data_IF_488676326605
#
_entry.id   IF_488676326605
#
_cell.length_a   1.000
_cell.length_b   1.000
_cell.length_c   1.000
_cell.angle_alpha   90.00
_cell.angle_beta   90.00
_cell.angle_gamma   90.00
#
_symmetry.space_group_name_H-M   'P 1'
#
loop_
_entity.id
_entity.type
_entity.pdbx_description
1 polymer ?
#
# COMPACT_ATOMS: atom_id res chain seq x y z
N UNK A 1 92.39 -4.83 38.18
CA UNK A 1 92.30 -4.11 36.90
C UNK A 1 91.85 -5.13 35.85
N UNK A 2 90.74 -5.03 35.19
CA UNK A 2 90.33 -5.57 33.77
C UNK A 2 89.52 -7.04 34.29
N UNK A 3 88.17 -6.63 34.17
CA UNK A 3 87.41 -6.49 32.87
C UNK A 3 87.13 -8.06 32.34
N UNK A 4 85.64 -8.64 33.21
CA UNK A 4 85.20 -9.80 32.88
C UNK A 4 83.61 -9.37 32.50
N UNK A 5 82.88 -9.52 31.63
CA UNK A 5 81.67 -8.48 31.07
C UNK A 5 81.44 -10.02 31.00
N UNK A 6 79.57 -9.65 32.37
CA UNK A 6 78.71 -10.85 32.22
C UNK A 6 77.32 -10.01 31.45
N UNK A 7 77.01 -11.15 30.32
CA UNK A 7 75.88 -10.76 29.42
C UNK A 7 74.45 -10.39 30.57
N UNK A 8 73.50 -9.60 30.61
CA UNK A 8 72.58 -9.57 31.21
C UNK A 8 71.09 -10.28 30.06
N UNK A 9 71.10 -11.56 30.20
CA UNK A 9 69.91 -11.95 29.98
C UNK A 9 68.17 -11.42 30.31
N UNK A 10 67.94 -10.54 29.40
CA UNK A 10 66.20 -9.70 29.41
C UNK A 10 65.53 -10.63 29.38
N UNK A 11 64.99 -11.33 30.20
CA UNK A 11 63.58 -12.22 30.14
C UNK A 11 62.08 -10.66 29.97
N UNK A 12 62.19 -11.01 28.57
CA UNK A 12 61.18 -10.77 27.61
C UNK A 12 59.85 -11.35 28.30
N UNK A 13 59.17 -11.46 29.51
CA UNK A 13 58.16 -11.48 30.08
C UNK A 13 56.90 -11.32 28.91
N UNK A 14 56.90 -11.72 27.82
CA UNK A 14 55.56 -11.35 27.23
C UNK A 14 53.93 -11.60 28.21
N UNK A 15 53.50 -9.68 28.23
CA UNK A 15 52.30 -9.70 28.47
C UNK A 15 51.74 -10.21 26.90
N UNK A 16 50.89 -11.13 27.09
CA UNK A 16 49.59 -11.15 26.28
C UNK A 16 48.69 -10.77 26.66
N UNK A 17 48.71 -9.43 25.61
CA UNK A 17 47.77 -8.52 25.37
C UNK A 17 46.34 -9.13 24.53
N UNK A 18 45.61 -10.06 25.53
CA UNK A 18 44.42 -11.43 24.57
C UNK A 18 43.73 -9.90 24.11
N UNK A 19 43.99 -9.24 23.16
CA UNK A 19 43.54 -8.54 22.07
C UNK A 19 42.08 -9.82 21.62
N UNK A 20 40.88 -10.08 22.63
CA UNK A 20 39.91 -10.46 22.12
C UNK A 20 38.91 -9.75 21.57
N UNK A 21 39.34 -9.17 20.61
CA UNK A 21 38.22 -8.19 19.78
C UNK A 21 37.79 -9.65 19.07
N UNK A 22 36.61 -10.05 19.76
CA UNK A 22 35.61 -11.09 19.20
C UNK A 22 34.61 -9.94 18.68
N UNK A 23 34.88 -10.26 17.07
CA UNK A 23 34.07 -9.02 16.72
C UNK A 23 32.66 -8.32 17.01
N UNK A 24 32.19 -7.42 17.63
CA UNK A 24 31.33 -7.77 18.60
C UNK A 24 30.04 -7.97 18.12
N UNK A 25 29.35 -8.86 18.21
CA UNK A 25 28.04 -9.19 17.36
C UNK A 25 26.99 -7.90 17.74
N UNK A 26 26.81 -7.45 16.39
CA UNK A 26 25.95 -6.47 16.30
C UNK A 26 24.90 -6.70 17.45
N UNK A 27 24.62 -5.20 18.11
CA UNK A 27 23.56 -5.48 19.61
C UNK A 27 22.42 -5.21 18.52
N UNK A 28 21.00 -5.57 19.07
CA UNK A 28 19.76 -5.70 18.60
C UNK A 28 19.09 -4.11 18.15
N UNK A 29 19.79 -2.51 18.80
CA UNK A 29 19.44 -0.83 18.38
C UNK A 29 20.46 -1.18 17.08
N UNK A 30 21.29 -1.82 16.73
CA UNK A 30 22.16 -1.68 15.40
C UNK A 30 21.81 -2.21 14.10
N UNK A 31 21.39 -3.47 14.72
CA UNK A 31 20.50 -3.84 13.34
C UNK A 31 19.19 -3.26 12.81
N UNK A 32 18.57 -3.32 14.05
CA UNK A 32 16.86 -2.52 13.89
C UNK A 32 17.02 -1.06 13.08
N UNK A 33 18.53 -0.11 13.33
CA UNK A 33 18.52 0.54 12.58
C UNK A 33 19.17 0.94 11.21
N UNK A 34 19.73 -0.63 11.33
CA UNK A 34 19.82 -0.78 10.00
C UNK A 34 18.29 -1.19 8.84
N UNK A 35 17.91 -2.06 9.22
CA UNK A 35 16.15 -2.29 9.02
C UNK A 35 15.69 -0.78 8.54
N UNK A 36 15.87 -0.17 9.61
CA UNK A 36 15.08 1.08 9.21
C UNK A 36 15.75 1.81 8.42
N UNK A 37 17.01 2.08 7.58
CA UNK A 37 17.78 2.28 6.93
C UNK A 37 17.30 1.50 5.18
N UNK A 38 17.01 0.59 5.64
CA UNK A 38 16.69 -0.35 4.38
C UNK A 38 14.80 0.35 3.67
N UNK A 39 14.56 0.51 4.88
CA UNK A 39 13.43 0.35 4.82
C UNK A 39 13.11 2.57 4.18
N UNK A 40 13.85 3.01 4.92
CA UNK A 40 14.16 4.89 3.98
C UNK A 40 14.18 5.09 2.57
N UNK A 41 15.35 3.84 2.03
CA UNK A 41 15.66 3.53 0.57
C UNK A 41 13.96 3.01 0.26
N UNK A 42 13.75 2.00 0.66
CA UNK A 42 11.98 1.86 -0.28
C UNK A 42 11.68 3.11 -0.40
N UNK A 43 11.01 3.49 0.32
CA UNK A 43 10.58 4.72 0.36
C UNK A 43 11.00 5.52 -0.89
N UNK A 44 12.05 5.55 -0.64
CA UNK A 44 12.88 6.83 -2.10
C UNK A 44 12.75 5.82 -3.26
N UNK A 45 12.47 4.75 -3.25
CA UNK A 45 12.24 4.39 -4.39
C UNK A 45 13.28 3.09 -4.82
N UNK A 46 14.25 2.70 -3.88
CA UNK A 46 14.93 1.24 -4.33
C UNK A 46 14.20 0.08 -3.91
N UNK A 47 13.87 0.03 -4.96
CA UNK A 47 12.58 -1.14 -5.11
C UNK A 47 13.56 -3.10 -4.85
N UNK A 48 14.68 -2.52 -4.67
CA UNK A 48 15.92 -4.12 -4.91
C UNK A 48 16.03 -4.17 -3.33
N UNK A 49 15.63 -3.06 -2.49
CA UNK A 49 15.77 -3.05 -1.28
C UNK A 49 14.53 -3.94 -0.34
N UNK A 50 13.19 -4.41 -1.25
CA UNK A 50 12.70 -4.94 -0.36
C UNK A 50 12.63 -6.44 0.37
N UNK A 51 13.15 -7.55 -0.71
CA UNK A 51 14.05 -8.85 0.07
C UNK A 51 14.85 -8.38 0.78
N UNK A 52 15.76 -7.59 0.98
CA UNK A 52 16.47 -7.11 1.99
C UNK A 52 16.19 -7.04 3.21
N UNK A 53 15.09 -6.13 3.66
CA UNK A 53 14.27 -5.63 4.42
C UNK A 53 13.72 -7.02 5.24
N UNK A 54 13.12 -8.05 4.41
CA UNK A 54 12.84 -9.57 4.64
C UNK A 54 13.84 -10.52 5.07
N UNK A 55 15.13 -10.49 4.91
CA UNK A 55 15.88 -10.92 5.37
C UNK A 55 16.46 -10.43 6.17
N UNK A 56 16.84 -8.82 7.13
CA UNK A 56 17.26 -8.51 7.87
C UNK A 56 16.62 -8.70 8.79
N UNK A 57 14.65 -9.02 8.63
CA UNK A 57 13.77 -9.00 9.68
C UNK A 57 14.24 -10.49 10.42
N UNK A 58 14.81 -11.61 9.33
CA UNK A 58 14.76 -13.05 9.94
C UNK A 58 16.38 -12.91 10.37
N UNK A 59 17.14 -11.60 10.16
CA UNK A 59 18.23 -12.09 10.74
C UNK A 59 18.51 -11.21 12.32
N UNK A 60 17.63 -10.56 12.27
CA UNK A 60 17.55 -9.46 13.51
C UNK A 60 16.41 -10.68 14.38
N UNK A 61 15.12 -11.40 14.25
CA UNK A 61 14.91 -12.43 14.70
C UNK A 61 15.46 -13.58 15.72
N UNK A 62 17.03 -13.70 14.87
CA UNK A 62 17.70 -14.46 15.26
C UNK A 62 18.60 -14.32 16.22
N UNK A 63 19.41 -12.84 15.95
CA UNK A 63 19.92 -12.57 17.39
C UNK A 63 18.93 -12.10 18.17
N UNK A 64 17.77 -11.23 17.89
CA UNK A 64 16.84 -11.27 19.32
C UNK A 64 16.53 -12.50 20.44
N UNK A 65 16.20 -13.51 19.44
CA UNK A 65 16.00 -15.13 20.17
C UNK A 65 17.13 -15.11 21.59
N UNK A 66 18.51 -14.68 20.74
CA UNK A 66 19.50 -15.50 21.57
C UNK A 66 19.89 -14.07 22.15
N UNK A 67 19.13 -13.08 22.30
CA UNK A 67 19.83 -12.57 23.68
C UNK A 67 19.46 -13.07 24.52
N UNK A 68 20.26 -12.38 26.13
CA UNK A 68 20.04 -12.25 26.94
C UNK A 68 19.01 -11.62 27.82
N UNK A 69 17.92 -11.55 28.53
CA UNK A 69 17.31 -11.03 29.09
C UNK A 69 17.86 -9.33 29.59
N UNK A 70 19.22 -10.03 30.24
CA UNK A 70 19.96 -9.06 30.77
C UNK A 70 20.38 -7.48 29.33
N UNK A 71 20.68 -7.93 28.34
CA UNK A 71 21.17 -7.15 26.97
C UNK A 71 19.93 -6.20 26.89
N UNK A 72 18.49 -6.68 27.20
CA UNK A 72 17.52 -5.25 27.33
C UNK A 72 17.06 -4.37 28.53
N UNK A 73 18.34 -4.47 29.36
CA UNK A 73 17.98 -3.66 30.13
C UNK A 73 19.13 -1.83 29.47
N UNK A 74 19.54 -2.46 28.61
CA UNK A 74 19.89 -0.90 27.87
C UNK A 74 18.47 -0.88 27.10
N UNK A 75 18.14 0.67 27.21
CA UNK A 75 16.74 0.90 27.09
C UNK A 75 16.71 0.91 25.17
N UNK A 76 17.76 1.11 24.74
CA UNK A 76 18.02 1.23 22.90
C UNK A 76 17.73 -0.21 22.78
N UNK A 77 17.98 -1.21 23.38
CA UNK A 77 17.86 -2.92 23.16
C UNK A 77 16.21 -2.81 23.10
N UNK A 78 15.63 -2.60 24.41
CA UNK A 78 14.17 -2.67 24.60
C UNK A 78 13.41 -1.66 23.58
N UNK A 79 13.97 -0.57 23.15
CA UNK A 79 13.23 0.31 22.20
C UNK A 79 13.02 -0.36 20.65
N UNK A 80 14.47 -1.16 20.16
CA UNK A 80 14.55 -2.13 19.06
C UNK A 80 13.65 -3.22 19.23
N UNK A 81 13.64 -3.60 20.56
CA UNK A 81 12.52 -4.87 20.23
C UNK A 81 11.24 -4.43 20.12
N UNK A 82 10.72 -3.16 20.42
CA UNK A 82 9.11 -3.09 20.04
C UNK A 82 9.13 -2.35 18.90
N UNK A 83 10.22 -1.44 18.74
CA UNK A 83 10.48 -1.17 16.86
C UNK A 83 10.18 -2.70 15.95
N UNK A 84 10.77 -3.83 16.58
CA UNK A 84 11.09 -4.85 15.37
C UNK A 84 9.47 -5.67 15.20
N UNK A 85 8.81 -6.02 16.83
CA UNK A 85 7.82 -6.37 16.42
C UNK A 85 6.99 -5.26 16.05
N UNK A 86 6.64 -3.94 15.73
CA UNK A 86 6.11 -3.17 15.16
C UNK A 86 6.43 -3.25 13.22
N UNK A 87 7.23 -3.69 13.25
CA UNK A 87 7.80 -3.42 11.96
C UNK A 87 7.60 -5.19 11.35
N UNK A 88 6.52 -6.29 11.71
CA UNK A 88 6.27 -7.34 11.10
C UNK A 88 7.38 -7.85 11.93
N UNK A 89 7.98 -8.22 13.19
CA UNK A 89 8.47 -8.92 14.12
C UNK A 89 7.90 -10.06 14.41
N UNK A 90 8.64 -11.23 14.48
CA UNK A 90 8.18 -13.15 15.17
C UNK A 90 7.21 -12.71 15.78
N UNK A 91 6.14 -13.49 15.86
CA UNK A 91 4.85 -13.16 17.45
C UNK A 91 5.67 -13.84 18.40
N UNK A 92 5.95 -15.32 18.14
CA UNK A 92 6.61 -16.31 18.92
C UNK A 92 7.92 -15.53 19.75
N UNK A 93 8.84 -15.30 18.84
CA UNK A 93 9.87 -14.55 19.29
C UNK A 93 9.20 -13.36 20.35
N UNK A 94 8.64 -12.52 20.35
CA UNK A 94 7.85 -10.99 21.26
C UNK A 94 7.22 -12.03 22.54
N UNK A 95 6.35 -12.61 22.02
CA UNK A 95 6.25 -13.66 23.27
C UNK A 95 7.01 -13.92 24.44
N UNK A 96 7.62 -14.83 23.71
CA UNK A 96 8.92 -15.63 24.59
C UNK A 96 9.84 -14.30 25.33
N UNK A 97 10.01 -13.30 24.61
CA UNK A 97 10.76 -12.39 25.47
C UNK A 97 10.07 -11.47 25.98
N UNK A 98 8.53 -11.28 25.78
CA UNK A 98 8.22 -10.16 26.43
C UNK A 98 7.73 -10.72 28.13
N UNK A 99 8.25 -12.03 28.20
CA UNK A 99 7.08 -12.82 29.20
C UNK A 99 8.60 -13.13 29.99
N UNK A 100 9.73 -12.89 29.73
CA UNK A 100 11.12 -13.21 30.66
C UNK A 100 11.54 -11.61 31.01
N UNK A 101 11.10 -11.04 30.45
CA UNK A 101 11.84 -9.17 31.28
C UNK A 101 11.07 -8.87 32.14
N UNK A 102 11.46 -8.27 32.56
CA UNK A 102 10.95 -7.28 33.85
C UNK A 102 11.21 -6.39 33.33
N UNK A 103 10.02 -5.66 33.07
CA UNK A 103 9.87 -4.38 32.37
C UNK A 103 8.90 -3.20 33.48
N UNK A 104 9.14 -2.21 33.44
CA UNK A 104 7.43 -1.12 34.05
C UNK A 104 6.43 -1.70 33.66
N UNK A 105 5.39 -0.80 34.14
CA UNK A 105 3.83 -1.17 33.74
C UNK A 105 3.41 -0.31 32.55
N UNK A 106 4.33 0.53 31.85
CA UNK A 106 3.90 1.12 30.45
C UNK A 106 4.64 0.01 29.30
N UNK A 107 5.89 0.04 29.86
CA UNK A 107 6.24 -0.99 28.96
C UNK A 107 6.03 -2.41 28.48
N UNK A 108 5.94 -2.65 29.73
CA UNK A 108 5.16 -4.41 29.41
C UNK A 108 3.52 -4.29 28.72
N UNK A 109 2.75 -3.29 29.07
CA UNK A 109 1.57 -2.41 28.53
C UNK A 109 1.44 -2.58 27.11
N UNK A 110 2.35 -1.52 26.31
CA UNK A 110 2.81 -1.59 25.06
C UNK A 110 3.34 -2.92 24.34
N UNK A 111 4.34 -3.71 25.26
CA UNK A 111 4.43 -5.04 24.61
C UNK A 111 3.88 -6.38 24.52
N UNK A 112 2.99 -6.05 25.55
CA UNK A 112 1.64 -7.20 25.11
C UNK A 112 0.91 -6.42 24.05
N UNK A 113 0.24 -5.75 23.91
CA UNK A 113 -0.08 -4.98 22.70
C UNK A 113 0.71 -5.19 21.49
N UNK A 114 1.34 -5.01 21.47
CA UNK A 114 2.25 -5.60 20.23
C UNK A 114 2.50 -6.76 19.68
N UNK A 115 2.31 -7.62 20.56
CA UNK A 115 2.01 -9.19 20.57
C UNK A 115 1.13 -9.42 20.14
N UNK A 116 -0.25 -8.78 20.67
CA UNK A 116 -1.34 -9.14 20.45
C UNK A 116 -1.75 -8.71 18.63
N UNK A 117 -1.26 -7.44 18.45
CA UNK A 117 -1.08 -6.79 16.71
C UNK A 117 -0.28 -8.14 16.14
N UNK A 118 0.69 -8.43 16.56
CA UNK A 118 1.71 -9.31 15.56
C UNK A 118 0.76 -10.94 15.30
N UNK A 119 -0.09 -11.06 16.44
CA UNK A 119 -0.97 -12.25 16.33
C UNK A 119 -2.23 -12.12 15.64
N UNK A 120 -2.10 -11.04 15.34
CA UNK A 120 -3.22 -10.60 14.43
C UNK A 120 -4.88 -10.47 15.18
N UNK A 121 -4.28 -10.42 16.73
CA UNK A 121 -5.68 -9.84 17.40
C UNK A 121 -6.23 -8.26 17.54
N UNK A 122 -6.74 -7.86 16.34
CA UNK A 122 -6.32 -6.47 16.71
C UNK A 122 -7.50 -5.74 17.15
N UNK A 123 -8.25 -6.54 18.38
CA UNK A 123 -9.13 -6.28 19.40
C UNK A 123 -8.55 -6.29 20.28
N UNK A 124 -7.82 -6.64 21.03
CA UNK A 124 -7.09 -7.42 22.01
C UNK A 124 -5.97 -5.76 22.42
N UNK A 125 -5.46 -5.47 20.72
CA UNK A 125 -4.13 -5.07 20.39
C UNK A 125 -4.78 -3.30 20.74
N UNK A 126 -6.06 -3.12 19.82
CA UNK A 126 -6.89 -2.01 19.68
C UNK A 126 -7.57 -1.15 21.22
N UNK A 127 -7.66 -2.51 22.25
CA UNK A 127 -7.94 -1.70 23.47
C UNK A 127 -6.38 -1.10 24.42
N UNK A 128 -5.59 -1.69 24.29
CA UNK A 128 -4.42 -0.81 24.74
C UNK A 128 -4.01 0.47 24.09
N UNK A 129 -3.65 0.15 22.84
CA UNK A 129 -2.62 0.95 21.65
C UNK A 129 -3.91 1.96 21.50
N UNK A 130 -4.96 2.45 21.51
CA UNK A 130 -6.01 3.49 21.95
C UNK A 130 -5.63 4.49 22.77
N UNK A 131 -4.93 4.31 23.75
CA UNK A 131 -4.68 4.89 25.06
C UNK A 131 -3.57 5.22 25.08
N UNK A 132 -2.05 5.31 24.66
CA UNK A 132 -1.04 5.58 24.51
C UNK A 132 -0.95 6.69 23.45
N UNK A 133 -0.57 7.16 24.23
CA UNK A 133 0.21 9.04 23.45
C UNK A 133 1.56 8.69 22.94
N UNK A 134 1.61 8.81 21.13
CA UNK A 134 2.76 8.31 20.60
C UNK A 134 4.09 9.28 20.57
N UNK A 135 3.53 10.64 21.15
CA UNK A 135 4.30 12.00 21.87
C UNK A 135 4.95 11.59 22.79
N UNK A 136 4.50 10.66 23.91
CA UNK A 136 4.93 10.56 25.14
C UNK A 136 6.52 9.21 25.04
N UNK A 137 6.27 8.57 24.02
CA UNK A 137 7.09 7.55 23.81
C UNK A 137 8.59 7.86 23.88
N UNK A 138 9.56 7.38 23.38
CA UNK A 138 10.80 7.38 22.81
C UNK A 138 10.81 7.88 21.58
N UNK A 139 11.04 8.75 21.06
CA UNK A 139 11.03 9.37 19.90
C UNK A 139 11.00 8.50 18.30
N UNK A 140 11.96 6.98 18.49
CA UNK A 140 11.91 6.09 17.69
C UNK A 140 11.34 5.13 17.58
N UNK A 141 10.13 5.06 19.05
CA UNK A 141 9.01 4.05 19.68
C UNK A 141 8.19 4.81 18.82
N UNK A 142 7.60 6.06 18.94
CA UNK A 142 6.14 7.38 18.54
C UNK A 142 5.31 6.71 17.72
N UNK A 143 6.29 7.05 16.47
CA UNK A 143 5.89 7.21 14.65
C UNK A 143 5.34 5.54 15.12
N UNK A 144 5.72 4.87 14.83
CA UNK A 144 5.32 3.09 14.76
C UNK A 144 4.44 2.62 15.67
N UNK A 145 4.44 3.42 16.66
CA UNK A 145 2.84 3.08 17.46
C UNK A 145 2.04 3.74 16.87
N UNK A 146 2.05 5.04 16.68
CA UNK A 146 0.76 5.71 16.05
C UNK A 146 0.44 4.94 14.66
N UNK A 147 1.48 4.76 13.70
CA UNK A 147 0.84 3.87 12.58
C UNK A 147 0.05 2.38 12.78
N UNK A 148 0.55 1.59 13.82
CA UNK A 148 -0.21 0.31 14.00
C UNK A 148 -1.45 1.14 15.05
N UNK A 149 -1.31 1.95 15.54
CA UNK A 149 -2.55 2.26 16.00
C UNK A 149 -3.69 3.02 15.43
N UNK A 150 -3.12 3.87 14.34
CA UNK A 150 -4.31 3.87 13.12
C UNK A 150 -4.68 2.67 12.52
N UNK A 151 -4.07 1.42 12.03
CA UNK A 151 -4.91 0.26 11.82
C UNK A 151 -5.34 -0.17 12.69
N UNK A 152 -5.33 -0.32 13.18
CA UNK A 152 -6.33 -1.49 14.95
C UNK A 152 -7.64 -0.83 14.92
N UNK A 153 -7.64 1.03 14.26
CA UNK A 153 -8.60 1.75 15.28
C UNK A 153 -9.41 2.13 13.74
N UNK A 154 -8.87 1.79 13.04
CA UNK A 154 -9.29 2.28 11.45
C UNK A 154 -11.08 2.25 11.13
N UNK A 155 -11.15 0.85 11.88
CA UNK A 155 -12.72 0.40 11.36
C UNK A 155 -13.39 0.86 12.42
N UNK A 156 -13.44 1.14 14.02
CA UNK A 156 -14.18 1.45 14.83
C UNK A 156 -14.03 2.99 15.06
N UNK A 157 -12.91 3.56 15.02
CA UNK A 157 -12.80 4.90 15.32
C UNK A 157 -11.87 5.42 14.04
N UNK A 158 -12.51 5.61 13.21
CA UNK A 158 -11.66 6.38 11.69
C UNK A 158 -11.25 7.26 11.99
N UNK A 159 -11.81 8.32 13.04
CA UNK A 159 -11.18 9.85 13.36
C UNK A 159 -9.79 9.65 14.31
N UNK A 160 -9.71 8.89 15.12
CA UNK A 160 -8.79 8.48 16.14
C UNK A 160 -7.66 7.99 14.84
N UNK A 161 -7.99 7.08 14.07
CA UNK A 161 -6.72 6.77 13.11
C UNK A 161 -6.37 7.70 12.29
N UNK A 162 -7.06 8.30 11.46
CA UNK A 162 -6.49 9.57 10.88
C UNK A 162 -5.63 10.37 11.67
N UNK A 163 -6.29 10.85 12.95
CA UNK A 163 -5.38 11.24 14.06
C UNK A 163 -3.92 10.68 14.31
N UNK A 164 -3.90 9.35 14.53
CA UNK A 164 -2.58 8.63 14.15
C UNK A 164 -1.45 9.13 13.53
N UNK A 165 -2.52 8.63 11.61
CA UNK A 165 -1.25 8.62 10.89
C UNK A 165 -1.03 10.33 10.61
N UNK A 166 -1.68 11.10 11.38
CA UNK A 166 -0.86 12.78 11.35
C UNK A 166 0.19 12.66 12.46
N UNK A 167 0.32 11.91 13.67
CA UNK A 167 0.98 12.10 14.31
C UNK A 167 2.34 11.34 13.40
N UNK A 168 1.79 10.09 13.20
CA UNK A 168 2.97 9.23 12.50
C UNK A 168 3.39 9.85 11.09
N UNK A 169 3.35 10.54 10.17
CA UNK A 169 3.54 11.36 9.66
C UNK A 169 4.50 12.77 9.46
N UNK A 170 3.50 13.48 11.13
CA UNK A 170 5.03 14.15 11.40
C UNK A 170 5.97 13.79 12.18
N UNK A 171 6.08 12.78 13.04
CA UNK A 171 7.13 12.43 14.16
C UNK A 171 7.84 11.71 13.34
N UNK A 172 7.98 11.52 12.20
CA UNK A 172 8.54 10.33 11.35
C UNK A 172 8.84 10.70 9.50
N UNK A 173 9.00 12.20 9.45
CA UNK A 173 9.03 12.69 7.89
C UNK A 173 9.86 11.98 7.26
N UNK A 174 10.18 11.33 5.65
CA UNK A 174 11.15 11.24 4.95
C UNK A 174 11.20 9.53 5.16
N UNK A 175 10.62 9.17 5.98
CA UNK A 175 10.42 7.61 6.06
C UNK A 175 9.74 6.87 5.23
N UNK A 176 9.66 5.15 5.49
CA UNK A 176 8.49 4.48 4.72
C UNK A 176 7.17 4.79 5.95
N UNK A 177 7.28 5.23 7.10
CA UNK A 177 6.03 5.40 8.09
C UNK A 177 5.88 6.79 7.82
N UNK A 178 6.07 7.82 7.24
CA UNK A 178 5.67 8.83 6.54
C UNK A 178 4.64 8.54 5.28
N UNK A 179 5.10 7.76 4.58
CA UNK A 179 4.33 6.85 3.03
C UNK A 179 3.74 6.26 3.23
N UNK A 180 3.63 5.36 4.17
CA UNK A 180 2.46 4.57 4.70
C UNK A 180 1.30 5.16 5.30
N UNK A 181 1.67 6.31 6.04
CA UNK A 181 0.46 7.32 6.76
C UNK A 181 -0.23 7.63 5.86
N UNK A 182 0.51 8.42 4.50
CA UNK A 182 -0.41 9.30 3.60
C UNK A 182 -1.08 8.63 2.95
N UNK A 183 -0.48 7.44 2.57
CA UNK A 183 -1.11 6.40 1.79
C UNK A 183 -2.35 5.73 2.41
N UNK A 184 -2.29 5.29 3.75
CA UNK A 184 -3.09 4.77 4.40
C UNK A 184 -4.33 5.72 5.03
N UNK A 185 -3.81 7.22 4.78
CA UNK A 185 -4.65 8.37 5.20
C UNK A 185 -5.82 8.49 3.81
N UNK A 186 -5.66 8.02 2.58
CA UNK A 186 -6.48 8.21 1.69
C UNK A 186 -7.50 7.34 1.76
N UNK A 187 -7.74 6.58 1.66
CA UNK A 187 -9.20 5.53 2.26
C UNK A 187 -10.03 6.57 3.24
N UNK A 188 -9.49 6.56 4.71
CA UNK A 188 -9.82 7.23 5.83
C UNK A 188 -10.74 8.43 5.42
N UNK A 189 -10.10 9.28 4.64
CA UNK A 189 -10.44 10.99 3.72
C UNK A 189 -11.42 10.82 3.55
N UNK A 190 -11.73 9.11 2.25
CA UNK A 190 -12.65 9.42 1.99
C UNK A 190 -13.96 8.77 2.50
N UNK A 191 -13.60 7.52 3.65
CA UNK A 191 -14.67 7.44 4.42
C UNK A 191 -15.70 8.67 5.09
N UNK A 192 -14.32 9.90 5.71
CA UNK A 192 -14.79 10.92 6.39
C UNK A 192 -15.42 11.87 5.58
N UNK A 193 -15.74 11.58 3.91
CA UNK A 193 -16.17 12.77 3.43
C UNK A 193 -14.97 14.55 3.73
N UNK A 194 -13.62 13.82 3.73
CA UNK A 194 -12.90 14.93 4.19
C UNK A 194 -12.23 15.63 2.79
N UNK A 195 -12.78 15.61 1.91
CA UNK A 195 -12.09 16.24 0.52
C UNK A 195 -10.79 17.67 0.63
N UNK A 196 -10.69 18.41 1.29
CA UNK A 196 -9.40 18.58 1.64
C UNK A 196 -7.97 18.07 2.26
N UNK A 197 -8.60 16.94 3.48
CA UNK A 197 -7.58 16.28 3.96
C UNK A 197 -7.03 15.04 3.16
N UNK A 198 -8.42 14.64 1.72
CA UNK A 198 -7.85 13.89 0.28
C UNK A 198 -6.65 14.78 -0.41
N UNK A 199 -7.12 15.75 -0.95
CA UNK A 199 -5.99 16.85 -1.19
C UNK A 199 -4.51 16.84 -0.63
N UNK A 200 -4.48 17.30 0.71
CA UNK A 200 -3.38 17.46 1.05
C UNK A 200 -2.28 16.00 1.22
N UNK A 201 -3.65 15.28 1.79
CA UNK A 201 -2.46 13.94 1.43
C UNK A 201 -2.12 13.46 0.27
N UNK A 202 -2.32 13.71 -0.87
CA UNK A 202 -2.49 12.94 -2.03
C UNK A 202 -1.75 14.01 -2.71
N UNK A 203 -1.31 15.20 -2.56
CA UNK A 203 -0.37 16.28 -2.70
C UNK A 203 0.92 15.73 -2.21
N UNK A 204 0.80 15.45 -0.77
CA UNK A 204 1.99 15.54 -0.18
C UNK A 204 2.53 14.12 -0.09
N UNK A 205 1.97 12.89 -0.89
CA UNK A 205 2.29 11.99 -1.32
C UNK A 205 3.17 12.01 -2.80
N UNK A 206 2.33 12.37 -3.64
CA UNK A 206 3.00 12.70 -4.51
C UNK A 206 4.53 13.47 -5.00
N UNK A 207 4.57 14.59 -3.89
CA UNK A 207 5.91 15.33 -4.01
C UNK A 207 6.64 14.31 -3.20
N UNK A 208 6.63 13.17 -3.08
CA UNK A 208 8.07 12.42 -2.18
C UNK A 208 8.37 11.11 -2.18
N UNK A 209 7.09 10.73 -2.58
CA UNK A 209 6.61 9.07 -2.76
C UNK A 209 6.75 8.34 -4.03
N UNK A 210 6.43 9.39 -5.18
CA UNK A 210 6.16 8.89 -6.25
C UNK A 210 7.02 7.75 -6.69
N UNK A 211 8.38 7.55 -6.29
CA UNK A 211 9.06 6.67 -6.58
C UNK A 211 9.16 5.22 -5.63
N UNK A 212 8.24 5.31 -4.67
CA UNK A 212 7.92 4.56 -3.96
C UNK A 212 7.58 3.08 -4.54
N UNK A 213 7.42 1.92 -3.65
CA UNK A 213 7.08 0.63 -4.55
C UNK A 213 5.74 0.64 -4.39
N UNK A 214 5.10 1.48 -3.23
CA UNK A 214 3.76 1.47 -2.90
C UNK A 214 2.77 2.30 -3.88
N UNK A 215 3.28 3.53 -4.96
CA UNK A 215 2.67 4.53 -5.91
C UNK A 215 1.62 3.90 -6.34
N UNK A 216 1.77 2.29 -7.32
CA UNK A 216 0.74 1.81 -7.97
C UNK A 216 -0.67 1.71 -6.83
N UNK A 217 -0.09 1.37 -5.64
CA UNK A 217 -1.26 0.88 -4.72
C UNK A 217 -1.80 2.38 -3.89
N UNK A 218 -0.78 3.61 -3.88
CA UNK A 218 -1.94 4.83 -3.53
C UNK A 218 -2.50 4.86 -4.76
N UNK A 219 -2.43 4.88 -6.32
CA UNK A 219 -2.96 5.53 -7.41
C UNK A 219 -4.25 4.78 -6.80
N UNK A 220 -4.36 3.35 -7.01
CA UNK A 220 -5.45 2.78 -6.75
C UNK A 220 -6.55 3.31 -5.77
N UNK A 221 -5.94 3.76 -4.76
CA UNK A 221 -6.40 3.70 -3.00
C UNK A 221 -7.01 5.26 -3.91
N UNK A 222 -6.84 6.49 -4.26
CA UNK A 222 -6.34 7.32 -4.92
C UNK A 222 -7.63 7.78 -5.65
N UNK A 223 -7.88 6.70 -6.76
CA UNK A 223 -8.92 6.44 -7.81
C UNK A 223 -10.24 6.14 -7.10
N UNK A 224 -9.86 5.39 -6.38
CA UNK A 224 -11.29 4.92 -5.43
C UNK A 224 -11.79 6.31 -4.53
N UNK A 225 -10.93 6.69 -4.09
CA UNK A 225 -11.27 7.92 -2.96
C UNK A 225 -12.00 9.09 -3.48
N UNK A 226 -11.45 9.85 -4.78
CA UNK A 226 -12.31 10.69 -6.00
C UNK A 226 -13.75 10.05 -6.77
N UNK A 227 -13.39 8.44 -7.08
CA UNK A 227 -15.12 8.06 -7.24
C UNK A 227 -15.93 8.07 -6.20
N UNK A 228 -15.42 7.55 -4.95
CA UNK A 228 -16.32 7.37 -4.17
C UNK A 228 -16.86 8.99 -3.49
N UNK A 229 -15.94 9.95 -3.61
CA UNK A 229 -16.27 11.33 -3.35
C UNK A 229 -16.48 12.21 -4.59
N UNK A 230 -17.44 11.40 -5.33
CA UNK A 230 -17.58 12.07 -6.70
C UNK A 230 -18.47 13.38 -6.99
N UNK A 231 -19.55 13.16 -5.71
CA UNK A 231 -20.41 14.49 -5.87
C UNK A 231 -19.54 15.86 -5.11
N UNK A 232 -18.81 15.14 -4.35
CA UNK A 232 -18.36 16.79 -3.07
C UNK A 232 -16.41 17.02 -3.82
N UNK A 233 -16.08 15.98 -4.65
CA UNK A 233 -14.46 16.85 -4.81
C UNK A 233 -14.83 17.19 -6.27
N UNK A 234 -13.71 18.37 -6.46
CA UNK A 234 -13.44 18.91 -7.60
C UNK A 234 -12.70 18.30 -8.46
N UNK A 235 -12.96 17.78 -9.98
CA UNK A 235 -12.03 17.14 -10.48
C UNK A 235 -10.70 18.14 -10.85
N UNK A 236 -10.99 19.71 -10.64
CA UNK A 236 -9.63 19.98 -10.80
C UNK A 236 -8.28 19.54 -9.46
N UNK A 237 -8.86 19.04 -8.39
CA UNK A 237 -7.93 18.95 -7.54
C UNK A 237 -7.03 17.34 -7.74
N UNK A 238 -7.48 16.55 -8.57
CA UNK A 238 -6.95 15.49 -9.92
C UNK A 238 -5.92 16.39 -10.62
N UNK A 239 -6.25 17.10 -10.99
CA UNK A 239 -5.37 18.09 -11.57
C UNK A 239 -4.01 18.84 -10.73
N UNK A 240 -4.57 19.19 -9.95
CA UNK A 240 -3.59 19.55 -8.39
C UNK A 240 -2.25 18.75 -8.13
N UNK A 241 -3.38 17.23 -7.52
CA UNK A 241 -2.10 16.10 -7.32
C UNK A 241 -1.58 15.57 -8.77
N UNK A 242 -1.85 15.07 -9.64
CA UNK A 242 -1.06 14.73 -10.82
C UNK A 242 -0.42 15.91 -11.19
N UNK A 243 -0.01 17.23 -10.74
CA UNK A 243 0.56 18.21 -11.90
C UNK A 243 2.23 18.27 -11.32
N UNK A 244 2.79 17.55 -10.66
CA UNK A 244 3.99 16.73 -10.14
C UNK A 244 4.42 15.38 -10.91
N UNK A 245 3.38 14.77 -11.32
CA UNK A 245 4.08 13.59 -12.18
C UNK A 245 3.99 13.69 -12.99
N UNK A 246 5.19 12.82 -14.19
CA UNK A 246 5.23 12.77 -15.49
C UNK A 246 3.90 12.53 -16.05
N UNK A 247 3.82 12.91 -17.77
CA UNK A 247 3.14 12.59 -18.33
C UNK A 247 2.09 11.67 -18.44
N UNK A 248 2.95 10.50 -18.42
CA UNK A 248 2.89 8.90 -18.75
C UNK A 248 1.85 8.59 -17.32
N UNK A 249 2.90 8.58 -15.71
CA UNK A 249 2.22 9.15 -14.69
C UNK A 249 0.46 9.60 -14.30
N UNK A 250 0.32 11.04 -14.61
CA UNK A 250 -0.69 11.39 -15.00
C UNK A 250 -1.84 10.75 -15.77
N UNK A 251 -1.11 10.14 -17.19
CA UNK A 251 -2.04 9.68 -17.83
C UNK A 251 -3.00 8.21 -17.27
N UNK A 252 -1.77 7.61 -16.66
CA UNK A 252 -2.29 6.42 -15.93
C UNK A 252 -3.56 6.68 -14.73
N UNK A 253 -3.10 7.81 -14.32
CA UNK A 253 -4.49 8.11 -12.98
C UNK A 253 -5.35 8.64 -13.65
N UNK A 254 -5.97 9.64 -14.90
CA UNK A 254 -6.77 9.86 -15.86
C UNK A 254 -7.41 8.63 -16.23
N UNK A 255 -6.55 7.62 -16.68
CA UNK A 255 -7.08 6.21 -17.46
C UNK A 255 -7.83 5.47 -16.28
N UNK A 256 -7.54 5.28 -15.12
CA UNK A 256 -8.18 4.55 -13.93
C UNK A 256 -9.30 4.97 -13.48
N UNK A 257 -9.25 6.91 -13.31
CA UNK A 257 -10.16 7.19 -13.07
C UNK A 257 -11.54 7.39 -13.81
N UNK A 258 -11.05 7.23 -15.12
CA UNK A 258 -12.73 7.07 -16.49
C UNK A 258 -12.60 5.56 -16.53
N UNK A 259 -11.95 4.83 -16.43
CA UNK A 259 -12.77 3.37 -16.25
C UNK A 259 -13.12 3.04 -15.13
N UNK A 260 -12.89 3.71 -14.14
CA UNK A 260 -14.09 3.33 -12.65
C UNK A 260 -15.08 4.27 -12.64
N UNK A 261 -15.41 5.58 -13.38
CA UNK A 261 -16.09 6.45 -13.10
C UNK A 261 -17.23 5.77 -14.60
N UNK A 262 -16.59 5.09 -15.44
CA UNK A 262 -17.45 4.64 -16.53
C UNK A 262 -18.14 3.41 -15.74
N UNK A 263 -17.60 2.54 -15.00
CA UNK A 263 -18.46 1.40 -14.26
C UNK A 263 -19.39 2.24 -13.30
N UNK A 264 -19.57 2.56 -12.90
CA UNK A 264 -20.38 3.40 -11.58
C UNK A 264 -21.18 4.19 -12.14
N UNK A 265 -20.77 4.59 -13.57
CA UNK A 265 -21.91 5.71 -14.41
C UNK A 265 -21.97 7.52 -13.89
N UNK A 266 -20.49 7.54 -13.09
CA UNK A 266 -20.12 8.90 -13.13
C UNK A 266 -20.05 9.49 -14.53
N UNK A 267 -20.79 10.11 -14.87
CA UNK A 267 -20.11 11.37 -16.01
C UNK A 267 -19.71 12.23 -16.31
N UNK A 268 -19.89 12.86 -15.33
CA UNK A 268 -19.09 14.17 -14.99
C UNK A 268 -17.82 13.60 -14.79
N UNK A 269 -16.94 13.03 -13.66
CA UNK A 269 -16.12 12.21 -13.18
C UNK A 269 -15.06 12.00 -14.58
N UNK A 270 -16.13 10.76 -15.67
CA UNK A 270 -15.75 10.34 -16.86
C UNK A 270 -15.37 11.59 -17.96
N UNK A 271 -16.16 12.04 -17.82
CA UNK A 271 -15.85 13.14 -19.10
C UNK A 271 -14.48 13.89 -18.77
N UNK A 272 -14.61 14.25 -17.62
CA UNK A 272 -13.02 15.17 -17.35
C UNK A 272 -12.17 14.61 -17.18
N UNK A 273 -11.88 12.75 -16.53
CA UNK A 273 -10.81 12.32 -16.55
C UNK A 273 -10.61 11.54 -18.33
N UNK A 274 -11.44 11.17 -19.21
CA UNK A 274 -11.19 11.19 -20.69
C UNK A 274 -10.29 12.04 -21.48
N UNK A 275 -10.93 13.05 -20.68
CA UNK A 275 -10.35 14.49 -21.62
C UNK A 275 -8.84 14.72 -21.33
N UNK A 276 -8.50 14.13 -20.12
CA UNK A 276 -7.28 14.52 -19.36
C UNK A 276 -6.54 13.46 -19.67
N UNK A 277 -7.17 12.08 -19.82
CA UNK A 277 -6.11 10.69 -20.42
C UNK A 277 -6.26 11.09 -22.50
N UNK A 278 -6.70 11.79 -23.02
CA UNK A 278 -6.46 12.17 -24.25
C UNK A 278 -5.50 13.14 -24.51
N UNK A 279 -5.11 14.05 -23.80
CA UNK A 279 -4.52 15.15 -23.14
C UNK A 279 -3.04 14.90 -22.91
N UNK A 280 -2.87 13.97 -22.05
CA UNK A 280 -1.51 13.50 -22.06
C UNK A 280 -1.44 11.88 -23.02
N UNK A 281 -2.46 11.87 -23.40
CA UNK A 281 -2.52 10.15 -24.48
C UNK A 281 -1.88 10.42 -26.00
N UNK A 282 -1.27 11.49 -26.55
CA UNK A 282 -0.91 11.59 -27.60
C UNK A 282 0.88 10.59 -27.67
N UNK A 283 0.55 9.84 -28.33
CA UNK A 283 1.55 8.89 -28.65
C UNK A 283 3.11 9.61 -29.56
N UNK A 284 4.35 9.33 -29.67
CA UNK A 284 5.40 10.22 -31.28
C UNK A 284 4.54 10.63 -32.22
N UNK A 285 3.41 9.65 -32.75
CA UNK A 285 2.61 9.63 -33.58
C UNK A 285 1.48 10.39 -33.69
N UNK A 286 0.97 11.08 -32.87
CA UNK A 286 -0.12 11.87 -32.74
C UNK A 286 -1.12 10.43 -32.67
N UNK A 287 -1.22 9.17 -32.12
CA UNK A 287 -2.88 8.56 -32.21
C UNK A 287 -2.67 8.95 -30.66
N UNK A 288 -4.15 8.42 -30.41
CA UNK A 288 -4.89 8.30 -28.72
C UNK A 288 -4.45 7.15 -28.26
N UNK A 289 -4.32 6.79 -27.22
CA UNK A 289 -4.65 5.31 -26.44
C UNK A 289 -5.90 5.08 -26.55
N UNK A 290 -6.06 3.93 -27.36
CA UNK A 290 -7.21 2.96 -27.35
C UNK A 290 -8.35 2.82 -26.25
N UNK A 291 -7.68 2.80 -24.41
CA UNK A 291 -8.10 2.94 -23.58
C UNK A 291 -9.08 4.22 -23.04
N UNK A 292 -8.37 5.38 -23.67
CA UNK A 292 -8.91 6.42 -23.46
C UNK A 292 -9.87 6.98 -24.50
N UNK A 293 -9.81 6.39 -25.67
CA UNK A 293 -10.63 6.72 -26.50
C UNK A 293 -12.04 5.66 -26.07
N UNK A 294 -11.74 4.42 -25.65
CA UNK A 294 -13.14 3.31 -25.42
C UNK A 294 -13.59 4.31 -24.22
N UNK A 295 -13.07 4.65 -23.16
CA UNK A 295 -13.76 5.38 -21.89
C UNK A 295 -14.44 6.46 -22.34
N UNK A 296 -13.87 7.22 -22.63
CA UNK A 296 -14.53 8.81 -23.72
C UNK A 296 -16.00 8.81 -24.33
N UNK A 297 -15.92 7.09 -24.74
CA UNK A 297 -16.96 7.19 -25.87
C UNK A 297 -18.19 6.59 -24.52
N UNK A 298 -17.85 5.79 -23.59
CA UNK A 298 -18.61 4.95 -22.70
C UNK A 298 -19.96 5.90 -22.15
N UNK A 299 -19.43 7.22 -21.95
CA UNK A 299 -20.31 8.17 -21.52
C UNK A 299 -21.57 8.49 -22.61
N UNK A 300 -21.41 8.10 -23.79
CA UNK A 300 -22.24 8.64 -24.46
C UNK A 300 -22.72 7.25 -25.68
N UNK A 301 -22.80 6.06 -25.14
CA UNK A 301 -23.69 4.92 -25.81
C UNK A 301 -25.10 5.22 -26.00
N UNK A 302 -25.70 5.82 -24.72
CA UNK A 302 -27.45 6.32 -24.22
C UNK A 302 -27.64 7.57 -25.09
N UNK A 303 -26.70 8.50 -25.51
CA UNK A 303 -26.92 9.57 -26.03
C UNK A 303 -27.24 9.53 -27.53
N UNK A 304 -28.02 10.78 -28.00
CA UNK A 304 -28.24 11.04 -29.23
C UNK A 304 -27.63 10.56 -30.52
N UNK A 305 -25.93 10.51 -30.25
CA UNK A 305 -24.81 10.67 -31.53
C UNK A 305 -24.49 9.62 -31.26
N UNK A 306 -25.23 8.41 -30.90
CA UNK A 306 -24.83 6.55 -30.43
C UNK A 306 -24.36 6.24 -32.15
N UNK A 307 -24.91 6.61 -33.51
CA UNK A 307 -23.69 5.91 -34.65
C UNK A 307 -22.60 6.24 -34.24
N UNK A 308 -21.94 7.85 -34.09
CA UNK A 308 -20.62 8.11 -34.00
C UNK A 308 -20.05 7.46 -33.13
N UNK A 309 -20.52 7.29 -32.19
CA UNK A 309 -19.76 6.47 -31.06
C UNK A 309 -19.78 5.25 -31.13
N UNK A 310 -20.33 4.25 -31.76
CA UNK A 310 -20.42 2.95 -32.36
C UNK A 310 -18.95 2.77 -33.65
N UNK A 311 -19.04 4.13 -34.69
CA UNK A 311 -18.02 4.16 -35.62
C UNK A 311 -16.32 4.41 -34.82
N UNK A 312 -16.59 5.12 -33.24
CA UNK A 312 -15.30 5.25 -32.74
C UNK A 312 -15.14 4.30 -32.13
N UNK A 313 -15.82 3.42 -31.23
CA UNK A 313 -15.88 2.10 -30.40
C UNK A 313 -14.92 0.40 -31.69
N UNK A 314 -15.97 0.77 -32.61
CA UNK A 314 -15.47 -0.18 -33.82
C UNK A 314 -14.18 0.17 -34.05
N UNK A 315 -13.91 0.98 -34.02
CA UNK A 315 -12.56 1.21 -34.87
C UNK A 315 -11.22 1.45 -34.25
N UNK A 316 -11.49 0.62 -32.85
CA UNK A 316 -10.38 0.64 -31.13
C UNK A 316 -9.58 -1.10 -31.79
N UNK A 317 -8.63 -1.04 -31.86
CA UNK A 317 -7.60 -2.13 -31.67
C UNK A 317 -7.68 -2.64 -30.36
N UNK A 318 -8.46 -3.97 -30.39
CA UNK A 318 -8.69 -4.61 -29.37
C UNK A 318 -7.73 -5.87 -28.99
N UNK A 319 -6.49 -5.86 -29.64
CA UNK A 319 -5.40 -6.47 -29.85
C UNK A 319 -4.71 -5.80 -28.27
N UNK A 320 -4.64 -4.13 -28.20
CA UNK A 320 -4.18 -3.03 -27.86
C UNK A 320 -4.77 -3.13 -25.92
N UNK A 321 -5.99 -3.30 -25.95
CA UNK A 321 -6.94 -3.66 -24.54
C UNK A 321 -6.22 -4.87 -24.25
N UNK A 322 -6.55 -4.74 -22.55
CA UNK A 322 -6.63 -5.62 -21.50
C UNK A 322 -7.57 -7.04 -21.95
N UNK A 323 -7.38 -7.81 -21.24
CA UNK A 323 -8.77 -8.97 -21.33
C UNK A 323 -10.30 -8.28 -20.53
N UNK A 324 -10.12 -7.52 -19.63
CA UNK A 324 -11.32 -6.80 -19.23
C UNK A 324 -11.73 -5.55 -19.61
N UNK A 325 -10.71 -5.21 -20.50
CA UNK A 325 -11.31 -3.81 -21.46
C UNK A 325 -12.08 -4.20 -22.46
N UNK A 326 -11.26 -5.45 -23.12
CA UNK A 326 -12.00 -5.99 -24.10
C UNK A 326 -13.57 -6.49 -23.73
N UNK A 327 -13.67 -7.03 -22.79
CA UNK A 327 -15.50 -7.28 -22.30
C UNK A 327 -15.97 -6.02 -22.16
N UNK A 328 -15.20 -4.48 -21.31
CA UNK A 328 -16.10 -3.56 -21.53
C UNK A 328 -16.07 -2.97 -22.79
N UNK A 329 -15.68 -2.85 -23.80
CA UNK A 329 -15.53 -2.75 -25.05
C UNK A 329 -17.06 -3.46 -25.97
N UNK A 330 -16.93 -4.93 -25.58
CA UNK A 330 -17.90 -5.71 -26.19
C UNK A 330 -19.09 -5.29 -25.29
N UNK A 331 -19.56 -4.72 -24.04
CA UNK A 331 -20.43 -4.60 -23.44
C UNK A 331 -20.33 -2.88 -24.07
N UNK A 332 -20.06 -2.15 -23.97
CA UNK A 332 -20.18 -0.50 -24.82
C UNK A 332 -20.96 -0.76 -25.90
N UNK A 333 -20.79 -1.42 -27.44
CA UNK A 333 -21.00 -2.30 -28.16
C UNK A 333 -22.02 -2.95 -28.44
N UNK A 334 -22.44 -3.58 -27.45
CA UNK A 334 -23.45 -3.64 -27.43
C UNK A 334 -25.23 -3.54 -26.58
N UNK A 335 -24.52 -2.74 -25.86
CA UNK A 335 -25.36 -1.33 -25.33
C UNK A 335 -25.67 -0.21 -26.70
N UNK A 336 -24.38 0.07 -27.36
CA UNK A 336 -25.14 1.50 -28.21
C UNK A 336 -25.69 0.53 -29.40
N UNK A 337 -26.13 -0.97 -29.78
CA UNK A 337 -26.71 -1.20 -30.74
C UNK A 337 -27.94 -1.24 -30.24
N UNK A 338 -27.79 -1.91 -29.05
CA UNK A 338 -29.26 -1.94 -28.35
C UNK A 338 -30.24 -0.87 -28.33
N UNK A 339 -29.67 0.85 -28.29
CA UNK A 339 -30.38 1.87 -28.05
C UNK A 339 -30.43 2.24 -29.68
N UNK A 340 -30.00 1.58 -30.49
CA UNK A 340 -30.30 1.98 -32.04
C UNK A 340 -31.13 1.03 -33.05
N UNK A 341 -31.91 -0.02 -32.23
CA UNK A 341 -32.41 -0.85 -31.78
C UNK A 341 -34.04 0.13 -31.89
N UNK A 342 -34.82 -0.28 -32.70
CA UNK A 342 -36.17 0.22 -32.32
C UNK A 342 -36.77 -0.69 -31.28
N UNK A 343 -37.50 0.07 -30.25
CA UNK A 343 -38.59 -0.43 -29.14
C UNK A 343 -39.02 -1.46 -29.78
N UNK A 344 -38.56 -2.88 -29.25
CA UNK A 344 -39.59 -4.01 -30.04
C UNK A 344 -40.96 -3.87 -28.95
N UNK A 345 -42.08 -3.57 -29.45
CA UNK A 345 -43.28 -3.02 -28.88
C UNK A 345 -43.67 -4.74 -28.77
N UNK A 346 -43.66 -5.39 -27.57
CA UNK A 346 -44.41 -6.57 -27.30
C UNK A 346 -46.27 -6.13 -26.98
N UNK A 347 -46.35 -5.49 -28.27
CA UNK A 347 -47.94 -5.71 -29.02
C UNK A 347 -47.96 -7.15 -29.63
N UNK A 348 -48.45 -7.95 -28.41
CA UNK A 348 -48.78 -8.72 -28.29
C UNK A 348 -49.23 -9.30 -26.92
N UNK A 349 -50.27 -9.28 -26.83
CA UNK A 349 -51.45 -9.74 -25.73
C UNK A 349 -51.81 -10.50 -26.79
N UNK A 350 -51.21 -11.77 -26.62
CA UNK A 350 -52.20 -13.16 -27.10
C UNK A 350 -53.19 -13.47 -25.44
N UNK A 351 -54.38 -13.08 -25.86
CA UNK A 351 -55.34 -13.75 -24.70
C UNK A 351 -55.06 -15.35 -24.37
N UNK A 352 -55.25 -15.76 -23.06
CA UNK A 352 -55.21 -17.24 -22.80
C UNK A 352 -54.32 -18.11 -22.52
N UNK A 353 -53.48 -17.46 -21.36
CA UNK A 353 -53.56 -18.89 -20.61
C UNK A 353 -53.19 -18.34 -18.93
N UNK A 354 -54.36 -18.89 -18.26
CA UNK A 354 -54.11 -18.11 -16.51
C UNK A 354 -53.44 -19.22 -16.12
N UNK A 355 -52.35 -19.03 -15.23
CA UNK A 355 -52.17 -19.64 -13.64
C UNK A 355 -52.58 -19.39 -12.69
N UNK A 356 -53.42 -20.03 -12.02
CA UNK A 356 -53.78 -19.93 -10.79
C UNK A 356 -53.14 -18.94 -9.83
N UNK A 357 -54.17 -18.20 -9.51
CA UNK A 357 -53.94 -17.03 -8.04
C UNK A 357 -53.67 -18.47 -6.70
N UNK A 358 -51.78 -18.13 -6.55
CA UNK A 358 -51.64 -18.75 -4.87
C UNK A 358 -51.75 -17.24 -4.75
N UNK A 359 -52.43 -17.68 -3.17
CA UNK A 359 -52.90 -16.24 -2.70
C UNK A 359 -51.29 -16.02 -1.61
N UNK A 360 -50.41 -15.08 -1.79
CA UNK A 360 -49.34 -14.69 -0.60
C UNK A 360 -49.29 -13.42 -0.65
N UNK A 361 -50.65 -13.31 0.60
CA UNK A 361 -50.17 -11.63 1.43
C UNK A 361 -48.70 -11.27 1.64
N UNK A 362 -48.30 -9.98 1.24
CA UNK A 362 -47.21 -9.13 1.86
C UNK A 362 -47.93 -8.43 3.72
N UNK A 363 -46.75 -9.05 4.39
CA UNK A 363 -46.89 -8.35 5.38
C UNK A 363 -46.43 -6.30 4.75
N UNK A 364 -47.16 -5.63 5.73
CA UNK A 364 -46.62 -4.52 5.54
C UNK A 364 -45.03 -4.28 6.50
N UNK A 365 -44.23 -4.02 5.69
CA UNK A 365 -43.07 -3.13 6.22
C UNK A 365 -42.87 -2.10 5.83
N UNK A 366 -42.61 -0.74 6.93
CA UNK A 366 -42.51 0.31 6.50
C UNK A 366 -40.90 0.24 6.69
N UNK A 367 -40.52 0.88 5.39
CA UNK A 367 -38.99 0.72 5.40
C UNK A 367 -38.44 2.22 6.11
N UNK A 368 -38.28 1.90 7.34
CA UNK A 368 -37.64 2.67 8.08
C UNK A 368 -35.84 2.88 6.86
N UNK A 369 -35.95 4.30 6.52
CA UNK A 369 -34.60 4.91 5.82
C UNK A 369 -33.71 5.07 7.50
N UNK A 370 -33.01 4.23 7.49
CA UNK A 370 -31.53 4.60 8.43
C UNK A 370 -30.43 4.51 6.97
N UNK A 371 -29.24 4.85 8.20
CA UNK A 371 -28.55 5.50 7.33
C UNK A 371 -26.76 5.01 6.66
N UNK A 372 -27.29 3.34 6.31
CA UNK A 372 -26.46 1.91 6.43
C UNK A 372 -25.41 2.20 5.60
N UNK A 373 -25.31 2.98 4.53
CA UNK A 373 -24.01 3.31 3.86
C UNK A 373 -22.77 3.74 4.59
N UNK A 374 -22.24 4.20 6.26
CA UNK A 374 -21.28 4.79 6.10
C UNK A 374 -20.68 3.23 6.93
N UNK A 375 -21.43 2.51 7.22
CA UNK A 375 -20.71 1.11 7.73
C UNK A 375 -20.09 0.03 6.88
N UNK A 376 -20.72 -0.19 5.78
CA UNK A 376 -19.98 -1.01 4.60
C UNK A 376 -18.55 -0.26 4.22
N UNK A 377 -18.97 1.34 3.99
CA UNK A 377 -17.28 1.80 3.51
C UNK A 377 -16.31 1.84 4.74
N UNK A 378 -16.62 2.13 6.14
CA UNK A 378 -16.17 1.77 6.94
C UNK A 378 -15.22 0.67 7.02
N UNK A 379 -16.19 -0.68 6.61
CA UNK A 379 -15.48 -1.74 6.45
C UNK A 379 -14.28 -1.79 5.06
N UNK A 380 -15.02 -1.33 4.35
CA UNK A 380 -14.10 -1.37 3.01
C UNK A 380 -12.67 -1.05 3.62
N UNK A 381 -12.57 0.96 4.00
CA UNK A 381 -11.55 1.33 4.00
C UNK A 381 -10.49 0.64 5.04
N UNK A 382 -11.18 -0.26 6.07
CA UNK A 382 -10.63 -0.85 7.54
C UNK A 382 -9.78 -2.37 6.93
N UNK A 383 -10.73 -3.26 6.25
CA UNK A 383 -10.42 -3.90 5.20
C UNK A 383 -8.74 -3.70 4.73
N UNK A 384 -8.61 -2.52 3.88
CA UNK A 384 -7.87 -2.56 2.78
C UNK A 384 -6.42 -2.18 3.83
N UNK A 385 -7.06 -1.54 5.15
CA UNK A 385 -5.76 -1.15 5.81
C UNK A 385 -5.16 -2.83 7.00
N UNK A 386 -6.43 -3.71 6.94
CA UNK A 386 -5.90 -4.35 7.30
C UNK A 386 -5.38 -5.71 6.32
N UNK A 387 -5.88 -6.04 5.31
CA UNK A 387 -5.06 -6.60 4.39
C UNK A 387 -3.66 -6.15 4.03
N UNK A 388 -3.34 -5.01 3.56
CA UNK A 388 -1.98 -4.28 4.26
C UNK A 388 -1.69 -4.47 5.44
N UNK A 389 -1.84 -4.54 6.61
CA UNK A 389 -1.35 -5.00 7.54
C UNK A 389 -0.58 -6.31 8.00
N UNK A 390 -1.76 -7.24 7.66
CA UNK A 390 -1.38 -8.61 7.29
C UNK A 390 -0.42 -9.09 5.87
N UNK A 391 -0.64 -8.50 4.78
CA UNK A 391 0.63 -8.37 3.45
C UNK A 391 2.01 -7.93 4.58
N UNK A 392 2.05 -7.26 5.17
CA UNK A 392 3.26 -6.66 5.46
C UNK A 392 3.88 -7.15 6.99
N UNK A 393 3.37 -8.31 8.02
CA UNK A 393 3.18 -8.84 9.25
C UNK A 393 3.67 -10.47 8.88
N UNK A 394 3.11 -10.32 7.92
CA UNK A 394 3.04 -12.30 6.69
C UNK A 394 3.49 -12.06 4.96
N UNK A 395 4.77 -12.06 4.61
CA UNK A 395 4.70 -11.80 3.54
C UNK A 395 5.27 -13.55 2.73
N UNK A 396 3.66 -13.89 2.68
CA UNK A 396 3.63 -15.41 2.24
C UNK A 396 2.51 -15.82 1.66
N UNK A 397 2.50 -15.01 0.04
CA UNK A 397 1.51 -15.37 -0.45
C UNK A 397 2.21 -15.68 -2.22
N UNK A 398 1.26 -16.63 -2.92
CA UNK A 398 2.15 -17.27 -3.98
C UNK A 398 1.93 -16.61 -5.30
N UNK A 399 1.55 -15.73 -4.99
CA UNK A 399 1.31 -14.83 -6.80
C UNK A 399 2.79 -13.89 -6.94
N UNK A 400 3.36 -13.43 -6.04
CA UNK A 400 5.23 -13.21 -6.48
C UNK A 400 5.36 -14.01 -7.07
N UNK A 401 5.33 -15.52 -6.97
CA UNK A 401 6.47 -16.39 -7.64
C UNK A 401 6.32 -16.45 -9.38
N UNK A 402 5.33 -15.75 -9.69
CA UNK A 402 5.20 -15.35 -11.28
C UNK A 402 6.12 -14.29 -11.57
N UNK A 403 5.67 -13.27 -10.73
CA UNK A 403 6.67 -11.76 -10.70
C UNK A 403 8.12 -12.19 -10.55
N UNK A 404 8.61 -12.84 -9.29
CA UNK A 404 9.78 -13.66 -8.97
C UNK A 404 10.71 -14.09 -10.05
N UNK A 405 9.82 -15.27 -10.96
CA UNK A 405 10.04 -16.34 -12.43
C UNK A 405 10.41 -15.36 -13.27
N UNK A 406 9.56 -14.38 -13.34
CA UNK A 406 9.80 -13.55 -14.59
C UNK A 406 11.33 -12.23 -14.52
N UNK A 407 11.35 -11.86 -13.04
CA UNK A 407 12.40 -11.10 -12.68
C UNK A 407 13.70 -12.37 -12.70
N UNK A 408 13.80 -13.13 -12.43
CA UNK A 408 15.04 -14.73 -12.20
C UNK A 408 15.18 -14.54 -14.34
N UNK A 409 14.13 -14.27 -14.39
CA UNK A 409 14.32 -15.19 -15.81
C UNK A 409 15.10 -13.70 -17.26
N UNK A 410 14.42 -12.71 -16.77
CA UNK A 410 14.72 -11.41 -16.93
C UNK A 410 16.21 -11.18 -16.82
N UNK A 411 16.96 -11.54 -15.47
CA UNK A 411 18.31 -11.51 -15.09
C UNK A 411 18.99 -12.40 -15.71
N UNK A 412 18.45 -13.79 -16.13
CA UNK A 412 18.98 -14.87 -16.98
C UNK A 412 19.42 -14.40 -18.69
N UNK A 413 18.69 -13.51 -18.60
CA UNK A 413 18.49 -13.05 -20.24
C UNK A 413 19.79 -12.04 -20.09
N UNK A 414 20.15 -11.18 -19.22
CA UNK A 414 21.26 -10.34 -18.86
C UNK A 414 22.21 -10.95 -18.99
N UNK A 415 22.32 -12.25 -17.82
CA UNK A 415 24.10 -12.60 -17.88
C UNK A 415 24.22 -13.12 -18.98
N UNK A 416 22.97 -13.58 -20.15
CA UNK A 416 23.64 -14.57 -21.42
C UNK A 416 23.68 -13.51 -22.37
N UNK A 417 23.64 -12.01 -22.80
CA UNK A 417 23.63 -10.95 -23.11
C UNK A 417 25.03 -10.79 -23.16
N UNK A 418 25.44 -10.21 -21.36
CA UNK A 418 26.78 -9.67 -21.28
C UNK A 418 28.02 -10.99 -21.42
N UNK A 419 27.32 -12.55 -21.73
CA UNK A 419 28.30 -13.18 -21.62
C UNK A 419 28.81 -13.37 -23.33
N UNK A 420 27.78 -12.59 -24.30
CA UNK A 420 27.91 -12.69 -25.42
C UNK A 420 28.68 -11.54 -25.94
N UNK A 421 28.50 -10.66 -25.41
CA UNK A 421 29.02 -9.55 -25.75
C UNK A 421 30.73 -9.46 -25.32
N UNK A 422 30.72 -10.24 -24.08
CA UNK A 422 32.14 -10.56 -23.92
C UNK A 422 32.83 -11.25 -24.09
N UNK A 423 32.33 -12.22 -25.27
CA UNK A 423 33.21 -12.80 -26.17
C UNK A 423 33.43 -12.50 -27.87
N UNK A 424 32.21 -11.28 -28.09
CA UNK A 424 33.19 -10.24 -29.03
C UNK A 424 33.80 -9.23 -29.11
N UNK A 425 34.02 -8.76 -27.67
CA UNK A 425 35.21 -8.00 -27.46
C UNK A 425 36.71 -8.67 -27.15
N UNK A 426 36.33 -9.96 -27.11
CA UNK A 426 38.08 -10.53 -27.05
C UNK A 426 37.91 -11.10 -28.47
N UNK A 427 38.01 -10.96 -30.03
CA UNK A 427 38.80 -10.95 -31.02
C UNK A 427 39.61 -10.20 -31.46
#
# INVERSE_FOLDING_TARGET
MRAVARFAAILITGLAVETGAQAASMQPYQMVRSLQRVQDRIADGDHAALPMQQKLLGIIDNRIRKADPADFSDPRNLQALLIYGLSGGNPKTLELLFSKLSLGPQESRLGEAIVRYALGDFTAARAVLQEIDPKSLPPEVGPPVALVSATVTARDNPLFAVRMLDEARLLSPGTLIEEAALRRSIPLAAALKDTERLARASEQYVRRFLRSPYATQFVDTFVAAVVELNDTVDPSMVDEVTAQMSDEQARIVYLRLARKSAIEGYERLLAFASQKAMAYGQDADGRNDPRAVLYANMASVSSDNVNDVLTALNSIDRHRLSKADQELLDAAVAIARAVLDEPRHTSALEPDSQPELVDARLPDEEISVEDDNNAEIAESAASLLTQEAADAVFPGDPENDEADSYLKEMRSKLDDIDALLGKETAQ
#
